data_IF_097865177381
#
_entry.id   IF_097865177381
#
_cell.length_a   1.000
_cell.length_b   1.000
_cell.length_c   1.000
_cell.angle_alpha   90.00
_cell.angle_beta   90.00
_cell.angle_gamma   90.00
#
_symmetry.space_group_name_H-M   'P 1'
#
loop_
_entity.id
_entity.type
_entity.pdbx_description
1 polymer ?
#
# COMPACT_ATOMS: atom_id res chain seq x y z
N UNK A 1 42.68 9.04 21.03
CA UNK A 1 41.63 8.79 21.87
C UNK A 1 40.37 9.57 21.52
N UNK A 2 40.32 10.89 20.95
CA UNK A 2 39.33 11.93 21.16
C UNK A 2 38.67 11.32 19.48
N UNK A 3 39.56 11.46 18.34
CA UNK A 3 39.35 10.77 16.86
C UNK A 3 38.52 9.31 17.04
N UNK A 4 39.21 8.67 17.55
CA UNK A 4 38.15 7.23 17.83
C UNK A 4 36.91 7.42 18.39
N UNK A 5 36.60 8.07 19.03
CA UNK A 5 34.91 7.77 19.65
C UNK A 5 34.42 8.79 18.29
N UNK A 6 34.60 9.99 17.88
CA UNK A 6 33.78 10.63 16.73
C UNK A 6 33.58 9.28 15.36
N UNK A 7 34.77 8.99 14.98
CA UNK A 7 34.31 7.06 13.94
C UNK A 7 33.36 6.83 14.69
N UNK A 8 33.08 6.20 15.61
CA UNK A 8 32.54 5.27 16.26
C UNK A 8 30.80 5.89 16.32
N UNK A 9 30.81 7.15 16.86
CA UNK A 9 29.72 8.05 16.83
C UNK A 9 29.16 8.00 15.31
N UNK A 10 29.84 8.16 13.88
CA UNK A 10 29.71 8.69 13.04
C UNK A 10 29.09 7.22 12.43
N UNK A 11 29.29 5.74 12.78
CA UNK A 11 29.23 4.51 12.28
C UNK A 11 27.81 3.92 12.99
N UNK A 12 27.69 4.76 13.95
CA UNK A 12 26.52 4.23 14.85
C UNK A 12 25.16 4.76 14.32
N UNK A 13 25.56 6.38 13.59
CA UNK A 13 24.10 6.83 13.15
C UNK A 13 24.45 6.74 11.24
N UNK A 14 25.36 6.25 11.12
CA UNK A 14 25.02 6.13 9.61
C UNK A 14 24.09 4.37 9.37
N UNK A 15 24.45 3.73 10.68
CA UNK A 15 23.75 2.50 10.58
C UNK A 15 22.13 2.53 11.04
N UNK A 16 21.93 3.49 11.62
CA UNK A 16 20.80 3.70 12.68
C UNK A 16 19.31 3.92 11.46
N UNK A 17 20.15 5.05 10.03
CA UNK A 17 18.96 5.62 8.97
C UNK A 17 18.77 4.41 7.56
N UNK A 18 19.77 2.85 7.96
CA UNK A 18 18.98 1.80 7.04
C UNK A 18 18.04 1.20 8.15
N UNK A 19 16.72 1.71 7.75
CA UNK A 19 15.77 0.64 8.13
C UNK A 19 15.60 -0.22 7.32
N UNK A 20 15.88 -1.24 8.15
CA UNK A 20 15.87 -2.59 6.87
C UNK A 20 14.28 -3.06 6.38
N UNK A 21 14.44 -3.57 5.66
CA UNK A 21 12.97 -3.63 4.50
C UNK A 21 12.35 -4.96 5.24
N UNK A 22 11.22 -5.11 5.37
CA UNK A 22 10.25 -5.64 6.35
C UNK A 22 11.00 -7.15 5.16
N UNK A 23 10.76 -8.36 5.67
CA UNK A 23 10.75 -9.24 4.93
C UNK A 23 9.68 -9.61 4.26
N UNK A 24 9.96 -10.27 2.97
CA UNK A 24 8.17 -10.30 2.50
C UNK A 24 7.49 -11.27 2.75
N UNK A 25 7.81 -11.75 3.57
CA UNK A 25 6.86 -13.15 4.37
C UNK A 25 6.06 -12.68 5.32
N UNK A 26 6.85 -11.64 6.04
CA UNK A 26 5.80 -11.12 7.10
C UNK A 26 4.45 -10.08 6.50
N UNK A 27 5.36 -9.46 5.42
CA UNK A 27 4.29 -8.74 5.15
C UNK A 27 3.00 -9.24 4.23
N UNK A 28 2.72 -10.54 3.55
CA UNK A 28 2.62 -11.55 3.32
C UNK A 28 1.63 -12.29 4.27
N UNK A 29 2.46 -12.10 5.10
CA UNK A 29 1.01 -12.89 6.56
C UNK A 29 0.12 -11.57 7.29
N UNK A 30 1.12 -10.63 7.26
CA UNK A 30 -0.20 -9.27 7.61
C UNK A 30 -1.39 -9.41 6.89
N UNK A 31 -0.96 -8.75 5.44
CA UNK A 31 -2.13 -8.81 4.42
C UNK A 31 -3.15 -9.87 4.12
N UNK A 32 -2.47 -11.21 4.60
CA UNK A 32 -3.49 -12.07 4.39
C UNK A 32 -4.17 -12.63 5.70
N UNK A 33 -3.87 -12.13 6.99
CA UNK A 33 -4.09 -12.42 8.09
C UNK A 33 -3.85 -11.33 8.76
N UNK A 34 -4.35 -9.79 8.71
CA UNK A 34 -4.93 -8.53 9.33
C UNK A 34 -4.86 -9.19 10.78
N UNK A 35 -3.97 -8.69 11.52
CA UNK A 35 -4.44 -8.32 12.90
C UNK A 35 -5.35 -7.10 12.96
N UNK A 36 -5.27 -6.10 12.33
CA UNK A 36 -6.05 -4.69 12.30
C UNK A 36 -6.67 -4.66 10.90
N UNK A 37 -8.18 -4.04 10.64
CA UNK A 37 -8.14 -3.62 9.03
C UNK A 37 -7.16 -2.94 8.42
N UNK A 38 -7.43 -3.06 7.37
CA UNK A 38 -6.48 -2.86 6.17
C UNK A 38 -7.21 -0.98 5.51
N UNK A 39 -6.22 -0.35 5.96
CA UNK A 39 -6.22 0.82 4.95
C UNK A 39 -5.82 1.10 3.69
N UNK A 40 -6.51 1.03 2.77
CA UNK A 40 -6.56 0.68 1.22
C UNK A 40 -6.73 2.08 0.30
N UNK A 41 -5.68 2.16 -0.73
CA UNK A 41 -5.64 3.65 -1.53
C UNK A 41 -5.62 3.32 -3.13
N UNK A 42 -6.45 3.72 -3.85
CA UNK A 42 -6.52 3.05 -5.17
C UNK A 42 -6.37 4.24 -5.62
N UNK A 43 -5.00 4.09 -6.75
CA UNK A 43 -4.52 4.87 -7.74
C UNK A 43 -3.94 4.83 -9.02
N UNK A 44 -4.18 5.68 -10.15
CA UNK A 44 -3.80 5.97 -11.15
C UNK A 44 -2.83 6.83 -11.66
N UNK A 45 -1.51 5.78 -12.41
CA UNK A 45 -0.49 6.80 -12.86
C UNK A 45 -1.09 8.10 -13.56
N UNK A 46 -0.23 9.40 -13.13
CA UNK A 46 -0.75 10.41 -13.49
C UNK A 46 -1.91 11.06 -13.42
N UNK A 47 -3.10 10.08 -12.38
CA UNK A 47 -4.41 10.69 -12.34
C UNK A 47 -4.32 11.77 -10.91
N UNK A 48 -5.02 12.90 -10.94
CA UNK A 48 -5.42 13.12 -9.73
C UNK A 48 -6.69 12.80 -9.12
N UNK A 49 -7.44 11.53 -8.83
CA UNK A 49 -8.69 10.80 -8.50
C UNK A 49 -7.66 9.38 -8.03
N UNK A 50 -8.73 9.35 -6.63
CA UNK A 50 -8.26 8.13 -5.78
C UNK A 50 -9.28 7.90 -4.94
N UNK A 51 -9.20 6.77 -4.75
CA UNK A 51 -9.92 5.98 -3.84
C UNK A 51 -9.13 5.75 -2.48
N UNK A 52 -10.02 6.12 -1.16
CA UNK A 52 -9.58 5.90 -0.13
C UNK A 52 -10.58 5.47 0.80
N UNK A 53 -9.91 3.91 1.17
CA UNK A 53 -10.77 2.87 2.07
C UNK A 53 -10.19 2.90 3.86
N UNK A 54 -10.80 3.55 4.39
CA UNK A 54 -10.30 3.63 5.99
C UNK A 54 -10.87 2.85 6.60
N UNK A 55 -10.32 2.26 7.85
CA UNK A 55 -11.07 1.46 8.70
C UNK A 55 -11.23 2.40 9.92
N UNK A 56 -11.04 3.45 10.43
CA UNK A 56 -11.33 3.87 11.30
C UNK A 56 -11.46 5.81 11.14
N UNK A 57 -12.18 6.27 11.76
CA UNK A 57 -12.40 7.63 11.43
C UNK A 57 -11.29 8.96 11.84
N UNK A 58 -9.94 8.77 11.73
CA UNK A 58 -8.64 9.14 11.76
C UNK A 58 -8.75 9.27 10.10
N UNK A 59 -9.74 10.37 9.78
CA UNK A 59 -9.38 11.61 8.48
C UNK A 59 -7.87 11.66 8.50
N UNK A 60 -6.81 10.67 7.47
CA UNK A 60 -5.84 11.29 6.61
C UNK A 60 -5.47 12.51 6.58
N UNK A 61 -4.59 13.38 6.99
CA UNK A 61 -4.23 14.61 6.55
C UNK A 61 -4.24 14.77 4.98
N UNK A 62 -4.76 14.09 3.86
CA UNK A 62 -4.96 14.30 2.65
C UNK A 62 -6.45 14.87 1.93
N UNK A 63 -6.09 16.08 2.50
CA UNK A 63 -7.32 16.66 1.56
C UNK A 63 -6.42 18.03 0.76
N UNK A 64 -5.62 17.64 0.09
CA UNK A 64 -5.40 18.54 -1.13
C UNK A 64 -5.80 18.55 -3.00
N UNK A 65 -6.69 17.32 -2.89
CA UNK A 65 -7.49 17.25 -4.14
C UNK A 65 -8.50 16.13 -3.78
N UNK A 66 -9.73 16.36 -4.46
CA UNK A 66 -10.68 15.44 -4.11
C UNK A 66 -10.84 13.45 -4.26
N UNK A 67 -10.52 13.11 -2.26
CA UNK A 67 -10.51 11.59 -2.98
C UNK A 67 -12.10 11.23 -2.82
N UNK A 68 -12.53 9.95 -3.69
CA UNK A 68 -13.98 9.35 -2.48
C UNK A 68 -13.29 8.62 -1.64
N UNK A 69 -14.10 9.21 -0.21
CA UNK A 69 -13.17 8.16 0.64
C UNK A 69 -14.53 7.72 1.44
N UNK A 70 -13.93 6.13 1.60
CA UNK A 70 -15.11 5.22 2.49
C UNK A 70 -14.75 4.97 3.63
N UNK A 71 -15.41 5.07 4.48
CA UNK A 71 -15.23 4.41 5.72
C UNK A 71 -16.44 3.14 6.47
N UNK A 72 -15.74 2.02 6.39
CA UNK A 72 -16.23 0.78 6.37
C UNK A 72 -15.90 -0.33 6.13
N UNK A 73 -14.05 -0.34 6.50
CA UNK A 73 -13.18 -1.75 6.79
C UNK A 73 -13.95 -2.17 8.13
N UNK A 74 -14.21 -3.97 7.85
CA UNK A 74 -14.44 -4.25 9.09
C UNK A 74 -13.71 -5.47 8.77
N UNK A 75 -14.10 -6.51 10.14
CA UNK A 75 -13.63 -7.80 9.61
C UNK A 75 -14.05 -8.59 8.26
N UNK A 76 -15.22 -8.56 8.04
CA UNK A 76 -15.99 -9.42 6.89
C UNK A 76 -14.88 -8.83 5.27
N UNK A 77 -15.25 -7.21 5.04
CA UNK A 77 -14.96 -6.67 4.52
C UNK A 77 -13.23 -7.17 4.03
N UNK A 78 -12.67 -6.87 5.33
CA UNK A 78 -11.12 -7.35 5.35
C UNK A 78 -10.81 -8.68 4.51
N UNK A 79 -11.68 -9.81 4.49
CA UNK A 79 -11.60 -11.35 4.16
C UNK A 79 -11.80 -11.10 2.71
N UNK A 80 -12.80 -10.16 2.67
CA UNK A 80 -13.02 -9.91 0.64
C UNK A 80 -11.54 -9.50 0.26
N UNK A 81 -11.35 -8.40 0.87
CA UNK A 81 -10.32 -7.96 0.41
C UNK A 81 -8.46 -8.36 0.21
N UNK A 82 -8.85 -9.59 1.07
CA UNK A 82 -8.09 -10.81 1.02
C UNK A 82 -7.98 -11.43 -0.15
N UNK A 83 -9.15 -12.14 -0.48
CA UNK A 83 -9.57 -12.78 -1.43
C UNK A 83 -9.71 -12.39 -2.41
N UNK A 84 -9.51 -11.00 -2.96
CA UNK A 84 -9.26 -10.29 -4.17
C UNK A 84 -7.94 -9.81 -4.49
N UNK A 85 -6.88 -9.68 -3.51
CA UNK A 85 -5.62 -9.73 -3.45
C UNK A 85 -5.19 -10.90 -4.47
N UNK A 86 -5.67 -12.54 -3.29
CA UNK A 86 -5.43 -13.90 -3.53
C UNK A 86 -5.63 -13.99 -5.13
N UNK A 87 -6.66 -14.07 -5.23
CA UNK A 87 -7.33 -14.18 -6.50
C UNK A 87 -6.82 -13.72 -7.77
N UNK A 88 -6.50 -12.32 -7.59
CA UNK A 88 -6.04 -11.72 -8.45
C UNK A 88 -4.04 -11.57 -8.63
N UNK A 89 -3.49 -12.52 -7.53
CA UNK A 89 -2.47 -12.85 -7.64
C UNK A 89 -1.04 -11.50 -7.21
N UNK A 90 -1.52 -10.62 -6.70
CA UNK A 90 -1.33 -9.12 -6.59
C UNK A 90 -0.29 -9.08 -4.93
N UNK A 91 -0.34 -10.45 -4.26
CA UNK A 91 0.90 -10.15 -3.33
C UNK A 91 1.84 -10.91 -4.22
N UNK A 92 2.28 -11.33 -5.20
CA UNK A 92 3.40 -11.73 -6.06
C UNK A 92 4.41 -10.50 -6.35
N UNK A 93 4.18 -9.46 -6.03
CA UNK A 93 5.19 -8.32 -6.45
C UNK A 93 4.86 -6.87 -5.75
N UNK A 94 5.20 -7.14 -4.20
CA UNK A 94 5.29 -5.70 -3.41
C UNK A 94 6.10 -4.88 -3.21
N UNK A 95 6.18 -3.78 -3.51
CA UNK A 95 6.78 -2.20 -3.06
C UNK A 95 6.73 -2.25 -1.92
N UNK A 96 8.00 -1.74 -1.40
CA UNK A 96 7.81 -0.55 -0.27
C UNK A 96 8.78 0.70 -0.06
N UNK A 97 8.61 1.68 0.13
CA UNK A 97 8.88 2.98 0.12
C UNK A 97 10.27 2.41 1.16
N UNK A 98 11.54 3.29 0.70
CA UNK A 98 12.92 2.89 1.71
C UNK A 98 14.13 4.40 1.15
N UNK A 99 14.00 5.17 2.10
CA UNK A 99 14.41 6.67 1.49
C UNK A 99 13.41 7.19 0.55
N UNK A 100 13.57 8.21 -0.75
CA UNK A 100 13.22 8.58 -1.29
C UNK A 100 12.41 7.56 -2.62
N UNK A 101 12.29 6.38 -2.67
CA UNK A 101 12.61 5.28 -3.40
C UNK A 101 11.50 4.04 -3.44
N UNK A 102 11.00 3.63 -4.34
CA UNK A 102 10.15 2.48 -4.21
C UNK A 102 11.29 1.29 -4.77
N UNK A 103 11.06 0.68 -4.06
CA UNK A 103 11.83 -0.73 -4.17
C UNK A 103 11.30 -1.93 -3.91
N UNK A 104 11.65 -3.30 -4.95
CA UNK A 104 10.81 -4.56 -4.55
C UNK A 104 11.07 -5.00 -3.51
N UNK A 105 10.46 -5.38 -2.82
CA UNK A 105 11.09 -6.30 -1.22
C UNK A 105 11.83 -7.11 -1.02
N UNK A 106 11.29 -8.15 -2.29
CA UNK A 106 12.24 -9.29 -2.55
C UNK A 106 13.64 -9.60 -3.51
N UNK A 107 14.30 -8.60 -4.29
CA UNK A 107 15.19 -8.77 -5.23
C UNK A 107 15.21 -7.09 -5.20
N UNK A 108 14.93 -6.20 -4.66
CA UNK A 108 15.75 -4.43 -4.45
C UNK A 108 15.42 -3.81 -5.87
N UNK A 109 14.72 -4.29 -6.94
CA UNK A 109 14.77 -4.05 -8.30
C UNK A 109 14.24 -2.57 -7.92
N UNK A 110 14.26 -1.34 -8.67
CA UNK A 110 13.14 -0.15 -8.50
C UNK A 110 12.03 -0.05 -9.21
N UNK A 111 11.05 0.52 -8.86
CA UNK A 111 9.95 -0.16 -9.34
C UNK A 111 9.87 0.58 -10.70
N UNK A 112 9.02 0.03 -11.68
CA UNK A 112 8.64 0.87 -13.05
C UNK A 112 7.13 0.56 -12.97
N UNK A 113 6.83 2.13 -13.07
CA UNK A 113 5.73 2.92 -12.47
C UNK A 113 4.45 1.97 -13.39
N UNK A 114 3.20 1.29 -12.80
CA UNK A 114 2.93 0.74 -12.78
C UNK A 114 1.37 1.60 -13.64
N UNK A 115 0.73 1.33 -14.60
CA UNK A 115 -0.85 1.64 -15.04
C UNK A 115 -1.93 2.38 -13.66
N UNK A 116 -1.46 1.40 -12.66
CA UNK A 116 -2.63 1.68 -11.36
C UNK A 116 -2.08 0.67 -10.25
N UNK A 117 -2.07 0.95 -9.51
CA UNK A 117 -1.20 0.68 -7.78
C UNK A 117 -2.28 0.95 -6.21
N UNK A 118 -2.40 -0.18 -5.67
CA UNK A 118 -3.07 -0.13 -4.69
C UNK A 118 -2.02 -0.16 -3.77
N UNK A 119 -2.05 1.24 -2.87
CA UNK A 119 -1.44 1.75 -1.67
C UNK A 119 -2.22 0.72 -0.27
N UNK A 120 -1.51 -0.24 0.11
CA UNK A 120 -2.06 -1.21 1.65
C UNK A 120 -1.04 -0.58 2.90
N UNK A 121 -1.93 0.55 3.99
CA UNK A 121 -1.73 0.79 4.74
C UNK A 121 -2.33 -0.83 5.69
N UNK A 122 -0.91 -1.06 6.40
CA UNK A 122 -1.36 -1.93 7.72
C UNK A 122 -0.92 -1.67 8.91
N UNK A 123 -0.79 -2.60 10.08
CA UNK A 123 0.12 -2.06 11.60
C UNK A 123 0.42 -2.88 12.03
N UNK A 124 1.97 -3.72 12.28
CA UNK A 124 2.38 -4.42 13.14
C UNK A 124 2.98 -4.18 14.52
N UNK A 125 2.02 -4.36 15.30
CA UNK A 125 1.99 -3.84 16.56
C UNK A 125 1.93 -2.36 16.57
N UNK A 126 2.44 -1.35 16.97
CA UNK A 126 2.43 0.03 16.96
C UNK A 126 2.71 0.82 15.79
N UNK A 127 3.24 0.02 14.90
CA UNK A 127 4.13 0.91 14.01
C UNK A 127 2.92 0.39 12.34
N UNK A 128 2.70 1.83 11.85
CA UNK A 128 2.32 1.75 10.48
C UNK A 128 2.39 1.56 9.31
N UNK A 129 2.36 0.61 8.62
CA UNK A 129 3.56 0.06 7.10
C UNK A 129 2.56 0.39 6.22
N UNK A 130 3.52 1.20 5.18
CA UNK A 130 3.07 1.23 3.62
C UNK A 130 2.95 0.34 2.79
N UNK A 131 2.68 -0.87 1.96
CA UNK A 131 3.23 -1.16 0.51
C UNK A 131 1.99 -0.83 -0.52
N UNK A 132 3.36 -1.42 -1.61
CA UNK A 132 1.80 -0.73 -2.63
C UNK A 132 2.11 -2.22 -3.80
N UNK A 133 0.97 -2.58 -4.31
CA UNK A 133 0.98 -3.01 -4.89
C UNK A 133 0.31 -2.88 -6.36
N UNK A 134 1.73 -3.16 -7.15
CA UNK A 134 1.31 -2.93 -8.74
C UNK A 134 0.49 -3.27 -10.10
N UNK A 135 -0.20 -2.71 -10.64
CA UNK A 135 -0.73 -3.42 -11.57
C UNK A 135 -0.73 -2.91 -13.17
N UNK A 136 -0.24 -3.58 -13.77
CA UNK A 136 0.66 -3.05 -15.09
C UNK A 136 -0.21 -3.52 -16.44
N UNK A 137 -1.31 -4.06 -16.47
CA UNK A 137 -2.16 -4.51 -16.85
C UNK A 137 -3.61 -4.28 -17.11
N UNK A 138 -4.03 -3.46 -17.96
CA UNK A 138 -5.59 -2.51 -18.02
C UNK A 138 -6.89 -3.54 -17.81
N UNK A 139 -6.51 -5.06 -18.56
CA UNK A 139 -7.56 -5.54 -18.36
C UNK A 139 -7.58 -6.16 -17.24
N UNK A 140 -6.44 -6.17 -16.19
CA UNK A 140 -6.20 -6.97 -14.96
C UNK A 140 -6.85 -5.83 -13.97
N UNK A 141 -6.58 -4.66 -14.22
CA UNK A 141 -6.42 -3.27 -13.09
C UNK A 141 -8.62 -3.03 -13.13
N UNK A 142 -8.98 -3.13 -14.40
CA UNK A 142 -10.58 -2.99 -14.54
C UNK A 142 -11.35 -4.53 -13.72
N UNK A 143 -10.82 -5.62 -13.56
CA UNK A 143 -11.31 -6.59 -13.05
C UNK A 143 -10.89 -6.57 -11.85
N UNK A 144 -9.84 -5.82 -11.13
CA UNK A 144 -9.54 -5.23 -9.40
C UNK A 144 -10.63 -4.76 -9.25
N UNK A 145 -10.78 -3.53 -10.01
CA UNK A 145 -11.73 -2.13 -9.68
C UNK A 145 -12.89 -2.87 -9.96
N UNK A 146 -13.27 -3.48 -10.49
CA UNK A 146 -14.60 -4.48 -10.72
C UNK A 146 -15.19 -5.23 -9.48
N UNK A 147 -13.92 -6.35 -8.88
CA UNK A 147 -14.22 -6.68 -7.85
C UNK A 147 -14.32 -5.79 -6.80
N UNK A 148 -13.68 -4.97 -5.99
CA UNK A 148 -13.90 -3.85 -4.85
C UNK A 148 -15.22 -3.09 -5.21
N UNK A 149 -15.47 -2.40 -6.22
CA UNK A 149 -16.51 -1.90 -6.59
C UNK A 149 -17.84 -2.54 -6.07
N UNK A 150 -17.88 -4.04 -6.21
CA UNK A 150 -18.71 -4.90 -5.79
C UNK A 150 -18.64 -4.88 -3.52
N UNK A 151 -17.66 -5.06 -3.47
CA UNK A 151 -17.80 -4.72 -2.05
C UNK A 151 -17.96 -3.55 -0.93
N UNK A 152 -18.26 -2.63 -1.62
CA UNK A 152 -18.17 -1.07 -1.86
C UNK A 152 -19.37 -0.44 -2.19
N UNK A 153 -20.09 0.35 -1.74
CA UNK A 153 -21.43 1.04 -1.92
C UNK A 153 -21.30 2.25 -2.74
N UNK A 154 -20.07 2.95 -2.64
CA UNK A 154 -19.99 3.99 -3.16
C UNK A 154 -19.08 3.80 -4.78
N UNK A 155 -20.73 3.30 -5.57
CA UNK A 155 -20.02 2.30 -6.85
C UNK A 155 -19.63 3.43 -8.17
N UNK A 156 -20.29 5.21 -8.03
CA UNK A 156 -19.66 5.85 -8.63
C UNK A 156 -18.07 6.28 -8.70
N UNK A 157 -18.07 5.84 -7.67
CA UNK A 157 -16.24 6.66 -7.27
C UNK A 157 -15.24 5.23 -8.06
N UNK A 158 -16.08 4.29 -8.00
CA UNK A 158 -15.20 2.91 -8.59
C UNK A 158 -15.27 3.39 -10.25
N UNK A 159 -16.66 3.62 -10.84
CA UNK A 159 -16.77 3.93 -11.92
C UNK A 159 -16.09 5.45 -12.49
N UNK A 160 -16.00 5.93 -11.94
CA UNK A 160 -14.82 7.55 -12.37
C UNK A 160 -13.21 7.15 -12.17
N UNK A 161 -12.94 6.13 -11.56
CA UNK A 161 -11.40 5.70 -10.97
C UNK A 161 -11.47 4.73 -12.96
N UNK A 162 -12.53 3.79 -13.00
CA UNK A 162 -12.62 2.86 -13.93
C UNK A 162 -12.38 3.58 -15.47
N UNK A 163 -13.04 4.71 -15.90
CA UNK A 163 -13.35 6.03 -17.03
C UNK A 163 -11.77 6.10 -17.26
N UNK A 164 -10.76 6.48 -16.04
CA UNK A 164 -9.35 6.94 -15.99
C UNK A 164 -8.18 5.60 -16.54
N UNK A 165 -8.50 4.58 -16.61
CA UNK A 165 -8.15 2.99 -16.84
C UNK A 165 -7.57 3.06 -18.64
#
# INVERSE_FOLDING_TARGET
>A
MKKLILLFCLCIYLNAFSQDLPAYKDVCSELINPENSLNITFNIFKSDFYIVIENDMKLSRYYGVAPCVELMSNFETNKNIQEILLKNELLKVIYVHKEEQLVRIDSKEKIKYPLYWINIEYKIGKDARLVILPVFEKSISKKILNDFNRLFPNQNCFSILQSKL
#
